data_IF_951519717854
#
_entry.id   IF_951519717854
#
_cell.length_a   1.000
_cell.length_b   1.000
_cell.length_c   1.000
_cell.angle_alpha   90.00
_cell.angle_beta   90.00
_cell.angle_gamma   90.00
#
_symmetry.space_group_name_H-M   'P 1'
#
loop_
_entity.id
_entity.type
_entity.pdbx_description
1 polymer ?
#
# COMPACT_ATOMS: atom_id res chain seq x y z
N UNK A 1 -0.90 46.02 9.93
CA UNK A 1 -1.54 44.77 9.01
C UNK A 1 -2.60 44.89 9.60
N UNK A 2 -3.85 45.09 8.96
CA UNK A 2 -4.74 44.90 9.56
C UNK A 2 -5.83 43.30 9.86
N UNK A 3 -6.19 43.19 11.26
CA UNK A 3 -6.34 42.36 11.79
C UNK A 3 -7.65 41.24 10.98
N UNK A 4 -8.37 42.19 10.42
CA UNK A 4 -8.89 41.41 9.05
C UNK A 4 -8.50 40.69 8.13
N UNK A 5 -7.35 41.81 7.63
CA UNK A 5 -6.81 40.95 6.24
C UNK A 5 -5.90 39.58 6.36
N UNK A 6 -5.17 39.24 7.80
CA UNK A 6 -4.74 38.15 8.35
C UNK A 6 -5.74 36.94 8.20
N UNK A 7 -7.05 37.62 8.92
CA UNK A 7 -8.05 36.54 9.13
C UNK A 7 -8.41 35.87 7.98
N UNK A 8 -8.76 36.59 6.61
CA UNK A 8 -8.86 36.55 5.09
C UNK A 8 -7.64 35.98 4.97
N UNK A 9 -6.24 35.88 5.09
CA UNK A 9 -5.06 35.19 4.44
C UNK A 9 -5.53 33.77 5.21
N UNK A 10 -5.75 33.61 6.10
CA UNK A 10 -5.53 32.20 7.20
C UNK A 10 -6.67 31.53 6.32
N UNK A 11 -7.93 32.12 6.11
CA UNK A 11 -9.33 31.38 5.71
C UNK A 11 -8.70 31.11 4.14
N UNK A 12 -8.20 31.68 3.48
CA UNK A 12 -8.20 31.42 1.90
C UNK A 12 -6.71 29.91 2.46
N UNK A 13 -5.73 30.54 2.71
CA UNK A 13 -4.21 29.21 2.84
C UNK A 13 -5.48 28.37 3.32
N UNK A 14 -6.29 28.03 4.93
CA UNK A 14 -7.06 26.89 5.11
C UNK A 14 -7.91 26.33 4.30
N UNK A 15 -8.71 27.24 3.42
CA UNK A 15 -9.53 26.42 2.24
C UNK A 15 -8.72 25.88 1.24
N UNK A 16 -7.14 26.05 0.53
CA UNK A 16 -6.67 25.95 -0.48
C UNK A 16 -5.88 24.74 0.62
N UNK A 17 -5.40 24.41 1.53
CA UNK A 17 -4.90 23.32 2.02
C UNK A 17 -6.42 22.28 2.08
N UNK A 18 -7.05 22.60 2.85
CA UNK A 18 -8.57 21.53 2.29
C UNK A 18 -8.59 21.71 0.77
N UNK A 19 -8.76 22.15 -0.05
CA UNK A 19 -8.79 21.75 -1.78
C UNK A 19 -7.66 20.45 -2.15
N UNK A 20 -6.13 20.49 -1.57
CA UNK A 20 -5.47 19.89 -2.51
C UNK A 20 -5.64 18.45 -2.16
N UNK A 21 -6.71 17.84 -0.69
CA UNK A 21 -6.83 16.20 -0.77
C UNK A 21 -8.17 15.72 -0.64
N UNK A 22 -9.09 17.05 -1.61
CA UNK A 22 -10.86 17.19 -2.03
C UNK A 22 -10.68 16.12 -3.36
N UNK A 23 -9.32 15.33 -4.18
CA UNK A 23 -9.51 15.02 -5.72
C UNK A 23 -9.73 13.27 -5.41
N UNK A 24 -8.93 12.84 -4.00
CA UNK A 24 -9.06 11.45 -3.88
C UNK A 24 -9.71 11.10 -2.86
N UNK A 25 -10.61 10.34 -3.32
CA UNK A 25 -11.78 10.16 -2.82
C UNK A 25 -12.20 8.75 -2.96
N UNK A 26 -11.86 7.30 -3.54
CA UNK A 26 -12.26 6.48 -4.19
C UNK A 26 -13.43 5.60 -3.21
N UNK A 27 -12.89 5.50 -1.82
CA UNK A 27 -14.18 5.02 -0.53
C UNK A 27 -14.60 6.01 0.17
N UNK A 28 -15.67 5.33 1.21
CA UNK A 28 -16.24 6.33 2.19
C UNK A 28 -15.42 6.10 2.96
N UNK A 29 -15.44 6.92 4.58
CA UNK A 29 -14.60 6.68 5.42
C UNK A 29 -15.42 5.82 6.24
N UNK A 30 -14.86 6.00 7.20
CA UNK A 30 -15.38 4.58 8.39
C UNK A 30 -16.61 5.87 8.79
N UNK A 31 -17.31 5.39 9.56
CA UNK A 31 -18.74 5.47 10.15
C UNK A 31 -19.82 6.01 9.30
N UNK A 32 -19.41 6.00 7.84
CA UNK A 32 -20.41 5.80 6.61
C UNK A 32 -21.28 4.76 6.59
N UNK A 33 -22.54 5.08 6.02
CA UNK A 33 -23.77 3.85 6.14
C UNK A 33 -22.94 2.87 4.90
N UNK A 34 -22.17 3.01 3.68
CA UNK A 34 -21.99 2.57 2.82
C UNK A 34 -21.46 0.54 3.48
N UNK A 35 -20.91 0.99 4.35
CA UNK A 35 -20.26 -0.14 5.33
C UNK A 35 -21.22 -0.78 5.65
N UNK A 36 -22.47 -0.56 6.28
CA UNK A 36 -23.40 -1.19 6.67
C UNK A 36 -24.27 -1.21 5.69
N UNK A 37 -24.51 -1.14 4.85
CA UNK A 37 -25.35 -1.52 3.15
C UNK A 37 -25.33 -2.31 2.62
N UNK A 38 -23.30 -2.05 2.20
CA UNK A 38 -23.10 -2.67 1.18
C UNK A 38 -22.11 -4.13 1.09
N UNK A 39 -21.60 -4.12 2.31
CA UNK A 39 -20.52 -4.90 2.93
C UNK A 39 -21.68 -6.25 3.35
N UNK A 40 -21.66 -7.69 3.16
CA UNK A 40 -22.42 -8.56 3.57
C UNK A 40 -21.95 -8.80 4.95
N UNK A 41 -23.13 -9.23 5.45
CA UNK A 41 -23.38 -9.39 7.63
C UNK A 41 -22.02 -10.09 7.87
N UNK A 42 -22.09 -10.98 6.96
CA UNK A 42 -20.56 -12.40 7.06
C UNK A 42 -19.50 -12.03 6.97
N UNK A 43 -19.32 -10.69 5.60
CA UNK A 43 -17.90 -10.63 5.85
C UNK A 43 -17.51 -9.23 7.11
N UNK A 44 -18.56 -8.94 7.67
CA UNK A 44 -18.28 -7.55 8.48
C UNK A 44 -18.32 -8.41 9.87
N UNK A 45 -19.01 -9.48 10.09
CA UNK A 45 -18.59 -10.18 11.08
C UNK A 45 -17.60 -10.79 11.42
N UNK A 46 -16.78 -11.32 10.59
CA UNK A 46 -15.70 -12.26 10.22
C UNK A 46 -14.17 -11.37 10.28
N UNK A 47 -14.66 -9.81 10.03
CA UNK A 47 -13.59 -8.80 10.43
C UNK A 47 -13.69 -8.73 11.72
N UNK A 48 -14.71 -8.18 12.48
CA UNK A 48 -15.20 -7.95 13.70
C UNK A 48 -14.45 -8.89 14.90
N UNK A 49 -14.57 -10.31 14.24
CA UNK A 49 -13.82 -11.68 15.32
C UNK A 49 -12.75 -11.71 15.52
N UNK A 50 -12.17 -11.77 14.18
CA UNK A 50 -10.60 -10.76 13.67
C UNK A 50 -10.07 -9.67 14.35
N UNK A 51 -10.74 -8.74 14.89
CA UNK A 51 -10.28 -7.65 15.75
C UNK A 51 -10.68 -7.80 16.89
N UNK A 52 -11.34 -8.72 17.36
CA UNK A 52 -11.87 -9.36 18.47
C UNK A 52 -10.27 -9.73 18.87
N UNK A 53 -10.30 -11.00 18.29
CA UNK A 53 -8.98 -11.50 18.39
C UNK A 53 -7.39 -11.06 18.68
N UNK A 54 -7.31 -10.33 17.68
CA UNK A 54 -6.20 -9.26 17.45
C UNK A 54 -6.34 -8.18 18.55
N UNK A 55 -7.23 -7.89 18.82
CA UNK A 55 -6.91 -6.62 20.02
C UNK A 55 -6.13 -6.89 21.29
N UNK A 56 -6.47 -8.26 21.59
CA UNK A 56 -5.91 -9.29 22.66
C UNK A 56 -4.21 -9.18 23.04
N UNK A 57 -3.71 -9.05 21.39
CA UNK A 57 -2.25 -9.16 21.78
C UNK A 57 -1.43 -8.06 22.04
N UNK A 58 -0.19 -8.52 22.26
CA UNK A 58 0.40 -7.22 22.63
C UNK A 58 1.15 -6.88 21.50
N UNK A 59 1.65 -5.81 21.26
CA UNK A 59 2.53 -4.99 20.52
C UNK A 59 4.23 -5.11 20.78
N UNK A 60 4.44 -6.37 20.81
CA UNK A 60 5.90 -6.36 21.10
C UNK A 60 7.07 -6.53 19.99
N UNK A 61 8.20 -5.42 20.88
CA UNK A 61 9.33 -5.34 19.30
C UNK A 61 9.86 -6.62 19.05
N UNK A 62 10.11 -6.71 17.49
CA UNK A 62 10.83 -7.96 17.11
C UNK A 62 11.90 -7.96 17.42
N UNK A 63 13.00 -9.09 17.88
CA UNK A 63 14.29 -8.71 18.20
C UNK A 63 15.17 -9.05 17.76
N UNK A 64 16.02 -7.65 17.62
CA UNK A 64 16.97 -7.37 16.39
C UNK A 64 17.98 -8.06 16.19
N UNK A 65 18.04 -9.27 17.12
CA UNK A 65 18.90 -10.68 16.61
C UNK A 65 18.53 -11.20 15.42
N UNK A 66 16.61 -11.19 15.48
CA UNK A 66 16.15 -12.17 14.19
C UNK A 66 16.34 -11.14 12.95
N UNK A 67 16.80 -10.28 12.77
CA UNK A 67 16.78 -9.72 12.19
C UNK A 67 18.03 -9.74 11.19
N UNK A 68 19.48 -10.08 12.43
CA UNK A 68 20.84 -10.25 11.38
C UNK A 68 20.44 -11.97 11.36
N UNK A 69 19.75 -12.48 12.16
CA UNK A 69 19.89 -14.52 11.79
C UNK A 69 19.79 -14.53 9.96
N UNK A 70 19.41 -13.86 9.32
CA UNK A 70 19.46 -13.86 7.63
C UNK A 70 20.76 -13.20 7.45
N UNK A 71 21.79 -12.95 7.41
CA UNK A 71 23.42 -12.95 7.39
C UNK A 71 24.33 -13.75 8.19
N UNK A 72 23.60 -14.21 9.21
CA UNK A 72 24.55 -15.08 10.21
C UNK A 72 24.38 -16.76 9.64
N UNK A 73 22.78 -16.82 9.71
CA UNK A 73 22.87 -18.18 9.59
C UNK A 73 22.14 -18.78 8.24
N UNK A 74 21.21 -17.47 7.51
CA UNK A 74 20.39 -17.42 6.68
C UNK A 74 18.81 -17.60 6.54
N UNK A 75 18.64 -17.70 8.25
CA UNK A 75 17.05 -18.00 8.32
C UNK A 75 16.86 -16.62 8.22
N UNK A 76 15.87 -16.63 7.53
CA UNK A 76 14.85 -15.11 7.54
C UNK A 76 13.47 -15.27 7.71
N UNK A 77 13.05 -16.40 8.00
CA UNK A 77 11.32 -16.77 8.05
C UNK A 77 11.05 -16.07 9.71
N UNK A 78 11.92 -16.68 11.02
CA UNK A 78 11.39 -15.88 12.07
C UNK A 78 11.19 -14.25 11.82
N UNK A 79 12.08 -13.73 11.28
CA UNK A 79 12.13 -11.98 11.51
C UNK A 79 10.30 -11.72 10.70
N UNK A 80 10.27 -12.48 9.29
CA UNK A 80 9.40 -12.38 8.35
C UNK A 80 8.61 -12.54 8.94
N UNK A 81 7.62 -13.66 9.81
CA UNK A 81 6.43 -14.33 10.17
C UNK A 81 6.02 -13.55 11.45
N UNK A 82 7.20 -13.12 12.10
CA UNK A 82 6.82 -11.96 13.35
C UNK A 82 6.45 -10.36 12.39
N UNK A 83 6.98 -9.76 11.69
CA UNK A 83 6.82 -8.69 11.14
C UNK A 83 5.41 -8.78 10.21
N UNK A 84 5.27 -9.58 9.74
CA UNK A 84 4.25 -10.06 8.93
C UNK A 84 2.93 -10.38 10.04
N UNK A 85 3.07 -11.09 11.10
CA UNK A 85 2.15 -11.32 12.14
C UNK A 85 1.62 -9.68 12.51
N UNK A 86 2.66 -9.00 13.09
CA UNK A 86 2.14 -7.42 13.28
C UNK A 86 1.10 -6.81 12.40
N UNK A 87 1.44 -6.77 10.77
CA UNK A 87 0.98 -5.69 9.90
C UNK A 87 -0.28 -6.55 9.67
N UNK A 88 -0.51 -8.23 9.69
CA UNK A 88 -2.22 -8.85 9.91
C UNK A 88 -2.40 -8.50 11.22
N UNK A 89 -2.05 -8.60 12.33
CA UNK A 89 -2.66 -7.77 13.39
C UNK A 89 -3.57 -6.52 13.45
N UNK A 90 -2.46 -5.73 12.78
CA UNK A 90 -2.94 -4.17 12.48
C UNK A 90 -3.89 -4.28 11.75
N UNK A 91 -3.70 -4.35 10.66
CA UNK A 91 -4.63 -4.51 9.82
C UNK A 91 -6.20 -5.20 9.68
N UNK A 92 -5.98 -6.01 10.59
CA UNK A 92 -7.47 -7.14 11.15
C UNK A 92 -8.16 -6.01 12.23
N UNK A 93 -7.77 -5.10 12.99
CA UNK A 93 -7.98 -4.15 13.66
C UNK A 93 -8.93 -2.77 13.16
N UNK A 94 -7.92 -2.55 11.73
CA UNK A 94 -8.47 -1.19 11.45
C UNK A 94 -9.62 -1.97 10.42
N UNK A 95 -9.89 -2.69 9.88
CA UNK A 95 -10.65 -3.71 8.98
C UNK A 95 -11.96 -3.93 10.02
N UNK A 96 -11.98 -4.43 11.46
CA UNK A 96 -12.87 -4.25 12.09
C UNK A 96 -13.54 -2.75 11.99
N UNK A 97 -12.55 -2.10 12.83
CA UNK A 97 -13.22 -0.89 13.18
C UNK A 97 -14.08 0.02 11.54
N UNK A 98 -13.51 0.09 10.65
CA UNK A 98 -14.47 0.34 9.42
C UNK A 98 -15.55 -0.76 8.97
N UNK A 99 -15.12 -1.56 10.19
CA UNK A 99 -17.05 -2.44 9.71
C UNK A 99 -17.42 -1.96 10.85
N UNK A 100 -17.21 -1.71 12.09
CA UNK A 100 -17.97 -1.59 13.09
C UNK A 100 -18.36 0.16 13.25
N UNK A 101 -17.68 1.29 13.15
CA UNK A 101 -17.58 2.31 13.10
C UNK A 101 -18.09 2.66 14.19
N UNK A 102 -17.44 2.05 15.35
CA UNK A 102 -18.05 2.46 16.93
C UNK A 102 -16.76 3.10 17.66
N UNK A 103 -15.59 2.84 17.34
CA UNK A 103 -14.36 3.45 18.27
C UNK A 103 -13.68 2.61 18.64
N UNK A 104 -14.05 1.27 19.20
CA UNK A 104 -13.93 -0.15 19.48
C UNK A 104 -12.37 -0.42 19.74
N UNK A 105 -12.18 -0.21 18.51
CA UNK A 105 -10.65 -1.39 18.32
C UNK A 105 -9.73 0.25 18.01
N UNK A 106 -10.21 1.64 17.88
CA UNK A 106 -9.01 2.42 18.19
C UNK A 106 -8.27 2.52 19.40
N UNK A 107 -8.21 2.24 20.30
CA UNK A 107 -7.18 1.76 21.31
C UNK A 107 -5.91 1.37 20.88
N UNK A 108 -6.49 0.34 20.16
CA UNK A 108 -5.41 -0.63 19.87
C UNK A 108 -4.48 -0.97 18.45
N UNK A 109 -5.35 0.51 17.79
CA UNK A 109 -5.30 1.11 16.38
C UNK A 109 -3.97 1.58 17.15
N UNK A 110 -4.43 2.76 17.51
CA UNK A 110 -3.16 3.64 18.22
C UNK A 110 -1.83 3.34 18.92
N UNK A 111 -2.06 1.97 18.96
CA UNK A 111 -1.02 1.47 19.90
C UNK A 111 -0.36 0.70 19.08
N UNK A 112 -0.77 0.13 17.60
CA UNK A 112 0.05 -0.11 16.04
C UNK A 112 0.34 1.26 15.16
N UNK A 113 -0.06 1.84 15.54
CA UNK A 113 0.62 3.56 15.02
C UNK A 113 1.77 3.70 15.84
N UNK A 114 1.55 4.03 16.86
CA UNK A 114 2.87 3.91 17.58
C UNK A 114 4.07 3.18 17.72
N UNK A 115 3.84 1.90 17.48
CA UNK A 115 4.54 0.49 17.04
C UNK A 115 5.34 0.61 15.61
N UNK A 116 4.44 1.17 14.82
CA UNK A 116 5.26 1.23 13.17
C UNK A 116 6.49 2.66 13.52
N UNK A 117 5.92 3.82 13.98
CA UNK A 117 6.57 4.72 14.44
C UNK A 117 7.74 4.73 15.04
N UNK A 118 7.54 4.23 16.12
CA UNK A 118 8.91 4.52 17.31
C UNK A 118 9.69 3.13 17.56
N UNK A 119 8.93 1.98 17.68
CA UNK A 119 9.46 0.51 17.71
C UNK A 119 9.94 -0.19 16.89
N UNK A 120 9.58 -0.32 15.71
CA UNK A 120 9.85 -1.43 14.76
C UNK A 120 10.45 -0.26 13.48
N UNK A 121 11.82 -0.61 13.57
CA UNK A 121 13.29 -0.24 13.25
C UNK A 121 13.26 0.03 11.22
N UNK A 122 13.06 -1.56 11.28
CA UNK A 122 12.58 -2.00 9.54
C UNK A 122 11.45 -2.09 9.34
N UNK A 123 10.61 -1.06 8.27
CA UNK A 123 9.54 -1.74 7.60
C UNK A 123 9.71 -3.17 6.33
N UNK A 124 10.67 -2.87 6.01
CA UNK A 124 11.47 -4.25 5.13
C UNK A 124 11.68 -5.46 5.94
N UNK A 125 12.33 -6.05 4.83
CA UNK A 125 12.83 -7.86 5.46
C UNK A 125 13.99 -7.79 5.06
N UNK A 126 15.02 -9.00 5.98
CA UNK A 126 16.54 -8.72 6.26
C UNK A 126 17.19 -9.11 4.97
N UNK A 127 16.52 -10.11 4.01
CA UNK A 127 17.14 -10.30 2.46
C UNK A 127 17.02 -9.02 1.73
N UNK A 128 16.83 -7.99 2.08
CA UNK A 128 16.78 -6.92 1.07
C UNK A 128 17.28 -5.57 1.60
N UNK A 129 17.95 -5.73 2.70
CA UNK A 129 18.86 -4.78 3.13
C UNK A 129 20.42 -5.28 3.22
N UNK A 130 21.25 -4.35 2.31
CA UNK A 130 22.91 -4.53 2.24
C UNK A 130 23.62 -4.74 3.45
N UNK A 131 23.02 -4.39 4.79
CA UNK A 131 23.47 -4.73 6.16
C UNK A 131 22.67 -5.01 7.10
N UNK A 132 23.00 -5.59 7.86
CA UNK A 132 22.60 -6.60 9.06
C UNK A 132 21.84 -5.81 9.92
N UNK A 133 22.19 -4.60 10.61
CA UNK A 133 21.55 -3.75 11.07
C UNK A 133 21.82 -2.48 10.24
N UNK A 134 20.82 -2.30 9.59
CA UNK A 134 20.88 -0.41 8.86
C UNK A 134 20.59 0.50 9.75
N UNK A 135 21.29 1.62 9.40
CA UNK A 135 20.78 2.64 10.53
C UNK A 135 19.08 2.91 9.33
N UNK A 136 18.70 3.38 10.80
CA UNK A 136 17.27 3.70 10.31
C UNK A 136 17.35 4.40 9.69
N UNK A 137 17.94 5.51 9.88
CA UNK A 137 17.96 7.39 8.45
C UNK A 137 18.44 6.57 7.21
N UNK A 138 18.93 5.27 6.79
CA UNK A 138 18.69 4.83 5.62
C UNK A 138 17.72 3.82 5.50
N UNK A 139 16.75 3.96 4.66
CA UNK A 139 15.65 2.70 4.97
C UNK A 139 15.92 2.83 3.03
N UNK A 140 16.32 1.18 2.52
CA UNK A 140 16.53 0.93 1.23
C UNK A 140 14.64 0.94 0.67
N UNK A 141 14.33 1.07 -0.12
CA UNK A 141 12.97 0.83 -0.74
C UNK A 141 12.57 -0.44 -1.28
N UNK A 142 12.14 -1.51 -0.61
CA UNK A 142 11.71 -3.08 -0.59
C UNK A 142 9.94 -2.94 -1.01
N UNK A 143 10.05 -3.65 -1.22
CA UNK A 143 8.45 -4.37 -0.96
C UNK A 143 7.42 -4.30 -0.07
N UNK A 144 8.25 -4.27 1.05
CA UNK A 144 7.52 -4.97 2.39
C UNK A 144 7.75 -3.34 2.95
N UNK A 145 9.08 -2.40 2.52
CA UNK A 145 8.37 -1.10 3.20
C UNK A 145 7.67 -0.19 2.15
N UNK A 146 7.13 -0.63 0.97
CA UNK A 146 6.25 -0.06 0.36
C UNK A 146 4.98 -0.53 0.41
N UNK A 147 4.80 -1.55 0.98
CA UNK A 147 3.50 -1.97 1.78
C UNK A 147 2.95 -1.38 3.07
N UNK A 148 4.06 -1.38 3.78
CA UNK A 148 4.22 -0.45 5.12
C UNK A 148 3.61 0.71 5.02
N UNK A 149 4.09 1.66 4.44
CA UNK A 149 3.97 2.75 3.73
C UNK A 149 2.29 2.94 3.45
N UNK A 150 1.88 2.40 2.38
CA UNK A 150 0.40 2.81 1.95
C UNK A 150 -0.36 1.73 2.65
N UNK A 151 -0.20 0.82 3.52
CA UNK A 151 -1.16 0.40 4.68
C UNK A 151 -1.44 1.57 6.04
N UNK A 152 0.09 2.15 6.35
CA UNK A 152 -0.77 3.01 7.38
C UNK A 152 -1.42 4.29 6.46
N UNK A 153 -0.91 4.71 5.42
CA UNK A 153 -1.18 5.28 4.60
C UNK A 153 -3.16 5.58 4.44
N UNK A 154 -3.48 4.46 4.25
CA UNK A 154 -4.92 3.89 3.81
C UNK A 154 -5.67 4.01 5.59
N UNK A 155 -4.70 3.34 6.39
CA UNK A 155 -5.28 3.88 7.67
C UNK A 155 -5.67 5.44 7.73
N UNK A 156 -5.16 6.15 7.76
CA UNK A 156 -4.80 7.88 7.38
C UNK A 156 -5.99 7.83 6.88
N UNK A 157 -6.20 7.88 5.77
CA UNK A 157 -7.69 7.94 4.91
C UNK A 157 -8.76 7.41 5.51
N UNK A 158 -9.13 6.39 5.90
CA UNK A 158 -9.80 5.70 6.54
C UNK A 158 -10.55 6.13 7.89
N UNK A 159 -9.25 6.95 9.28
CA UNK A 159 -9.23 6.91 10.09
C UNK A 159 -9.19 8.33 10.87
N UNK A 160 -8.44 8.60 10.24
CA UNK A 160 -8.25 9.99 10.59
C UNK A 160 -8.56 11.22 11.99
N UNK A 161 -9.94 11.12 11.44
CA UNK A 161 -10.44 11.72 11.85
C UNK A 161 -10.84 11.04 13.67
N UNK A 162 -11.31 9.75 13.44
CA UNK A 162 -11.44 9.17 14.79
C UNK A 162 -10.30 9.32 15.34
N UNK A 163 -9.45 8.91 15.06
CA UNK A 163 -7.65 8.68 15.35
C UNK A 163 -7.26 9.91 16.11
N UNK A 164 -7.65 11.53 15.46
CA UNK A 164 -7.11 12.58 16.11
C UNK A 164 -7.97 13.14 16.91
N UNK A 165 -9.07 12.98 17.18
CA UNK A 165 -9.71 13.13 18.05
C UNK A 165 -9.51 12.86 19.53
N UNK A 166 -9.34 11.81 19.11
CA UNK A 166 -8.92 10.47 20.07
C UNK A 166 -6.68 10.99 20.82
N UNK A 167 -6.01 11.61 19.75
CA UNK A 167 -4.71 11.86 19.91
C UNK A 167 -4.30 12.83 18.96
N UNK A 168 -4.29 13.96 19.73
CA UNK A 168 -4.05 15.17 18.09
C UNK A 168 -2.84 14.78 17.90
N UNK A 169 -2.47 14.61 16.44
CA UNK A 169 -0.95 15.53 16.26
C UNK A 169 -0.22 13.86 15.58
N UNK A 170 -1.08 12.35 16.49
CA UNK A 170 -0.45 11.50 15.65
C UNK A 170 -0.58 10.74 14.48
N UNK A 171 -1.71 11.59 13.92
CA UNK A 171 -1.61 11.13 11.95
C UNK A 171 -0.78 11.70 11.47
N UNK A 172 -0.07 12.95 11.66
CA UNK A 172 0.72 14.10 11.75
C UNK A 172 2.24 13.44 11.93
N UNK A 173 2.41 12.54 12.63
CA UNK A 173 3.67 12.24 13.22
C UNK A 173 3.55 10.53 12.36
N UNK A 174 2.56 10.15 11.76
CA UNK A 174 2.77 8.96 10.77
C UNK A 174 2.92 9.39 9.44
N UNK A 175 2.19 10.22 9.47
CA UNK A 175 2.69 11.02 7.60
C UNK A 175 4.22 11.53 7.81
N UNK A 176 4.77 11.81 8.62
CA UNK A 176 5.96 12.45 8.87
C UNK A 176 7.26 11.00 8.80
N UNK A 177 6.90 10.00 9.18
CA UNK A 177 7.65 8.48 9.21
C UNK A 177 7.30 8.30 7.49
N UNK A 178 5.94 7.95 6.94
CA UNK A 178 5.93 8.07 5.77
C UNK A 178 7.11 8.36 4.87
N UNK A 179 6.40 9.87 4.86
CA UNK A 179 7.64 10.66 4.20
C UNK A 179 9.18 10.16 4.28
N UNK A 180 9.41 10.13 5.32
CA UNK A 180 10.98 9.82 5.89
C UNK A 180 11.54 8.25 5.50
N UNK A 181 10.87 7.60 5.84
CA UNK A 181 11.34 6.40 5.11
C UNK A 181 10.68 5.73 3.75
N UNK A 182 9.39 6.22 3.56
CA UNK A 182 9.16 6.06 2.16
C UNK A 182 9.41 6.68 0.98
N UNK A 183 8.42 8.30 1.18
CA UNK A 183 8.20 9.07 0.09
C UNK A 183 9.59 9.76 -0.37
N UNK A 184 10.38 10.12 0.52
CA UNK A 184 11.56 11.11 0.16
C UNK A 184 12.53 10.19 -0.17
N UNK A 185 12.95 8.54 -0.32
CA UNK A 185 13.76 7.58 -0.44
C UNK A 185 13.74 7.66 -1.93
N UNK A 186 12.06 7.01 -2.20
CA UNK A 186 11.46 6.86 -3.40
C UNK A 186 11.99 7.75 -4.46
N UNK A 187 11.94 8.91 -3.87
CA UNK A 187 11.71 10.10 -4.82
C UNK A 187 13.24 10.53 -5.02
N UNK A 188 14.02 10.34 -4.48
CA UNK A 188 15.22 11.32 -4.23
C UNK A 188 16.35 10.15 -4.27
N UNK A 189 16.38 8.75 -4.02
CA UNK A 189 17.33 7.75 -4.28
C UNK A 189 17.49 6.82 -5.58
N UNK A 190 18.76 6.55 -5.77
CA UNK A 190 18.62 5.52 -6.89
C UNK A 190 17.77 4.89 -6.40
N UNK A 191 17.11 3.81 -7.29
CA UNK A 191 16.16 2.63 -7.32
C UNK A 191 16.51 1.32 -7.76
N UNK A 192 16.82 0.54 -8.05
CA UNK A 192 16.87 -0.07 -9.32
C UNK A 192 15.99 -1.02 -9.65
N UNK A 193 15.32 -1.35 -9.14
CA UNK A 193 13.79 -1.76 -9.36
C UNK A 193 13.02 -0.86 -10.47
N UNK A 194 13.70 0.54 -10.38
CA UNK A 194 12.61 1.69 -11.10
C UNK A 194 13.18 0.95 -12.83
N UNK A 195 13.97 0.53 -12.74
CA UNK A 195 14.63 0.44 -14.43
C UNK A 195 14.49 -1.40 -14.78
N UNK A 196 14.00 -1.82 -13.94
CA UNK A 196 13.41 -3.63 -13.80
C UNK A 196 11.94 -3.37 -14.57
N UNK A 197 11.63 -4.81 -15.18
CA UNK A 197 10.00 -4.92 -15.60
C UNK A 197 10.15 -6.24 -14.98
N UNK A 198 10.36 -6.38 -13.78
CA UNK A 198 9.91 -7.38 -12.55
C UNK A 198 8.92 -7.32 -11.95
N UNK A 199 8.12 -7.80 -10.84
CA UNK A 199 7.02 -7.30 -9.91
C UNK A 199 7.56 -6.49 -9.13
N UNK A 200 9.51 -6.48 -8.59
CA UNK A 200 9.43 -5.39 -7.86
C UNK A 200 8.61 -3.53 -8.56
N UNK A 201 8.78 -3.49 -9.48
CA UNK A 201 8.64 -2.55 -10.82
C UNK A 201 7.10 -1.93 -10.09
N UNK A 202 6.21 -2.87 -10.47
CA UNK A 202 4.87 -3.10 -10.41
C UNK A 202 4.17 -2.68 -9.18
N UNK A 203 4.47 -3.89 -7.98
CA UNK A 203 4.21 -3.32 -6.56
C UNK A 203 4.64 -2.30 -6.03
N UNK A 204 6.09 -2.25 -5.99
CA UNK A 204 6.51 -0.89 -5.61
C UNK A 204 5.86 0.84 -5.87
N UNK A 205 5.44 0.38 -6.77
CA UNK A 205 4.89 1.57 -7.76
C UNK A 205 3.60 1.92 -7.24
N UNK A 206 2.87 0.56 -7.54
CA UNK A 206 1.31 0.79 -7.06
C UNK A 206 1.13 1.64 -5.81
N UNK A 207 1.79 0.53 -4.49
CA UNK A 207 1.64 1.02 -3.04
C UNK A 207 2.47 3.18 -3.14
N UNK A 208 3.34 3.19 -3.87
CA UNK A 208 4.13 4.16 -4.42
C UNK A 208 2.72 5.60 -4.28
N UNK A 209 1.89 5.24 -5.41
CA UNK A 209 0.87 6.02 -6.44
C UNK A 209 0.34 6.31 -5.22
N UNK A 210 -0.20 5.39 -4.36
CA UNK A 210 -1.74 5.09 -3.14
C UNK A 210 -1.35 6.15 -1.90
N UNK A 211 0.35 5.74 -1.58
CA UNK A 211 0.70 6.75 -0.97
C UNK A 211 0.65 7.90 -1.02
N UNK A 212 1.22 8.72 -2.01
CA UNK A 212 1.49 9.74 -2.70
C UNK A 212 -0.02 10.58 -2.90
N UNK A 213 -1.40 9.80 -3.14
CA UNK A 213 -2.45 10.21 -3.72
C UNK A 213 -3.10 10.35 -1.88
N UNK A 214 -3.04 9.93 -0.93
CA UNK A 214 -3.02 10.22 0.41
C UNK A 214 -2.52 11.19 1.01
N UNK A 215 -0.94 10.92 1.13
CA UNK A 215 -0.31 11.72 2.06
C UNK A 215 0.30 12.46 1.65
N UNK A 216 1.17 13.26 0.10
CA UNK A 216 2.02 13.57 -0.33
C UNK A 216 1.10 15.02 -0.24
N UNK A 217 1.01 16.21 0.22
CA UNK A 217 0.63 17.58 0.69
C UNK A 217 1.12 18.75 -0.48
N UNK A 218 1.97 18.50 -0.54
CA UNK A 218 3.55 19.57 -1.08
C UNK A 218 3.47 19.03 -2.95
N UNK A 219 2.58 20.03 -3.92
CA UNK A 219 2.28 20.14 -5.42
C UNK A 219 3.82 19.95 -6.08
N UNK A 220 4.71 19.92 -5.87
CA UNK A 220 6.09 19.79 -6.92
C UNK A 220 6.62 18.15 -6.27
N UNK A 221 6.40 18.12 -5.23
CA UNK A 221 6.81 16.82 -4.84
C UNK A 221 5.73 15.47 -5.59
N UNK A 222 4.47 16.02 -4.87
CA UNK A 222 3.23 15.08 -6.03
C UNK A 222 3.48 15.05 -7.80
N UNK A 223 3.56 16.16 -7.78
CA UNK A 223 3.87 16.07 -9.58
C UNK A 223 5.11 15.32 -10.27
N UNK A 224 6.23 15.20 -9.25
CA UNK A 224 7.70 14.36 -9.60
C UNK A 224 7.33 13.12 -9.08
N UNK A 225 6.62 12.84 -8.22
CA UNK A 225 5.94 11.84 -7.95
C UNK A 225 5.56 10.98 -9.04
N UNK A 226 4.61 11.54 -9.64
CA UNK A 226 3.72 10.68 -10.68
C UNK A 226 4.32 10.85 -11.89
N UNK A 227 5.61 11.83 -12.19
CA UNK A 227 5.94 11.18 -13.41
C UNK A 227 6.98 10.04 -13.44
N UNK A 228 7.96 10.00 -11.81
CA UNK A 228 8.41 9.16 -11.57
C UNK A 228 7.38 7.47 -11.79
N UNK A 229 6.14 7.51 -11.00
CA UNK A 229 5.23 6.62 -11.45
C UNK A 229 5.22 6.37 -12.64
N UNK A 230 4.33 6.75 -13.30
CA UNK A 230 4.59 6.95 -14.76
C UNK A 230 5.40 6.32 -15.86
N UNK A 231 7.42 6.81 -15.07
CA UNK A 231 7.85 6.18 -16.07
C UNK A 231 7.86 5.06 -15.59
N UNK A 232 8.12 4.23 -14.08
CA UNK A 232 8.10 3.02 -13.70
C UNK A 232 7.52 2.09 -14.24
N UNK A 233 6.08 2.59 -14.54
CA UNK A 233 5.16 1.56 -15.06
C UNK A 233 5.35 1.49 -16.77
N UNK A 234 5.71 2.75 -17.24
CA UNK A 234 5.98 2.37 -18.92
C UNK A 234 7.44 1.32 -18.94
N UNK A 235 8.26 1.57 -17.93
CA UNK A 235 9.10 0.88 -17.93
C UNK A 235 9.03 -0.51 -18.36
N UNK A 236 8.21 -1.01 -16.68
CA UNK A 236 7.48 -2.34 -16.64
C UNK A 236 7.03 -2.72 -18.31
N UNK A 237 5.83 -1.81 -18.90
CA UNK A 237 5.39 -2.47 -19.66
C UNK A 237 5.84 -2.37 -21.25
N UNK A 238 6.92 -2.03 -21.57
CA UNK A 238 8.18 -1.82 -22.53
C UNK A 238 8.42 -3.37 -22.08
N UNK A 239 9.06 -4.40 -21.16
CA UNK A 239 9.65 -4.89 -20.57
C UNK A 239 8.86 -6.33 -20.36
N UNK A 240 7.72 -6.31 -19.93
CA UNK A 240 6.20 -7.06 -19.91
C UNK A 240 6.37 -8.24 -21.05
N UNK A 241 6.01 -9.63 -21.36
CA UNK A 241 5.80 -10.42 -22.33
C UNK A 241 4.29 -9.95 -22.90
N UNK A 242 4.28 -9.65 -24.18
CA UNK A 242 3.13 -9.19 -25.02
C UNK A 242 1.85 -9.95 -25.23
N UNK A 243 2.16 -11.41 -24.63
CA UNK A 243 1.04 -12.04 -24.32
C UNK A 243 0.49 -12.16 -23.43
N UNK A 244 0.93 -11.56 -21.74
CA UNK A 244 0.58 -11.31 -20.86
C UNK A 244 1.35 -11.82 -19.52
N UNK A 245 1.81 -12.80 -19.78
CA UNK A 245 2.59 -14.61 -19.14
C UNK A 245 3.25 -13.35 -18.26
N UNK A 246 2.99 -13.95 -16.79
CA UNK A 246 3.94 -13.39 -15.47
C UNK A 246 5.04 -14.60 -15.53
N UNK A 247 6.41 -14.08 -15.42
CA UNK A 247 7.46 -15.14 -15.74
C UNK A 247 7.71 -16.24 -14.26
N UNK A 248 7.58 -15.44 -12.85
CA UNK A 248 7.17 -16.16 -12.24
C UNK A 248 6.32 -16.99 -11.79
N UNK A 249 5.16 -17.04 -12.70
CA UNK A 249 4.05 -17.74 -12.64
C UNK A 249 2.63 -17.13 -11.65
N UNK A 250 1.69 -17.85 -11.87
CA UNK A 250 0.33 -17.06 -11.30
C UNK A 250 0.25 -16.92 -9.83
N UNK A 251 1.33 -17.59 -9.20
CA UNK A 251 1.47 -16.75 -7.42
C UNK A 251 1.94 -15.38 -7.75
N UNK A 252 2.36 -14.47 -8.59
CA UNK A 252 3.23 -13.48 -8.64
C UNK A 252 2.62 -12.85 -9.74
N UNK A 253 0.95 -12.94 -10.12
CA UNK A 253 0.76 -12.35 -11.27
C UNK A 253 0.14 -11.58 -9.98
N UNK A 254 -0.41 -11.24 -8.92
CA UNK A 254 -1.39 -9.87 -8.27
C UNK A 254 0.21 -8.99 -8.00
N UNK A 255 1.31 -9.05 -7.49
CA UNK A 255 2.47 -8.55 -7.77
C UNK A 255 2.84 -7.80 -9.03
N UNK A 256 2.44 -8.30 -9.80
CA UNK A 256 2.97 -7.85 -11.38
C UNK A 256 1.67 -7.49 -11.65
N UNK A 257 1.43 -7.90 -13.09
CA UNK A 257 0.45 -7.55 -13.51
C UNK A 257 -0.81 -6.98 -13.42
N UNK A 258 -1.33 -7.72 -12.05
CA UNK A 258 -2.31 -7.25 -11.52
C UNK A 258 -2.41 -5.62 -10.21
N UNK A 259 -1.00 -5.31 -9.72
CA UNK A 259 -0.81 -3.97 -10.05
C UNK A 259 -0.18 -3.19 -10.14
N UNK A 260 0.06 -3.84 -12.03
CA UNK A 260 0.38 -2.68 -12.66
C UNK A 260 -1.20 -1.73 -13.25
N UNK A 261 -2.00 -3.15 -13.10
CA UNK A 261 -3.64 -2.03 -13.27
C UNK A 261 -4.16 -1.42 -12.54
N UNK A 262 -3.93 -1.97 -11.12
CA UNK A 262 -3.90 -1.43 -10.04
C UNK A 262 -3.42 0.55 -10.05
N UNK A 263 -2.21 0.16 -10.66
CA UNK A 263 -2.11 1.81 -10.65
C UNK A 263 -2.55 2.34 -11.97
N UNK A 264 -3.32 1.82 -12.83
CA UNK A 264 -4.59 2.13 -13.81
C UNK A 264 -5.64 2.51 -12.94
N UNK A 265 -5.96 1.70 -11.98
CA UNK A 265 -7.35 2.28 -11.56
C UNK A 265 -7.22 3.40 -11.01
N UNK A 266 -5.96 2.95 -9.83
CA UNK A 266 -6.23 4.42 -8.69
C UNK A 266 -6.03 5.90 -9.22
N UNK A 267 -5.11 5.93 -10.60
CA UNK A 267 -4.90 6.94 -11.61
C UNK A 267 -6.24 7.75 -11.93
N UNK A 268 -7.27 6.70 -12.03
CA UNK A 268 -8.70 7.70 -12.67
C UNK A 268 -8.90 8.64 -11.78
N UNK A 269 -8.13 8.43 -10.18
CA UNK A 269 -8.57 9.39 -9.02
C UNK A 269 -7.61 10.38 -9.14
N UNK A 270 -6.13 10.80 -9.75
CA UNK A 270 -5.46 11.36 -9.78
C UNK A 270 -5.77 12.83 -10.68
N UNK A 271 -5.04 13.80 -10.64
CA UNK A 271 -5.01 15.20 -11.90
C UNK A 271 -4.70 14.10 -13.20
N UNK A 272 -5.56 14.91 -14.19
CA UNK A 272 -5.17 14.31 -15.81
C UNK A 272 -3.51 14.08 -15.97
N UNK A 273 -3.21 14.83 -15.88
CA UNK A 273 -1.74 15.04 -16.15
C UNK A 273 -0.73 14.14 -15.96
N UNK A 274 -1.60 12.96 -14.43
CA UNK A 274 -0.97 12.43 -14.04
C UNK A 274 -1.23 10.56 -14.22
N UNK A 275 -2.50 10.83 -15.35
CA UNK A 275 -2.85 9.24 -15.69
C UNK A 275 -1.77 8.99 -16.97
N UNK A 276 -1.21 7.86 -17.10
CA UNK A 276 -0.75 7.01 -18.20
C UNK A 276 -1.39 6.54 -19.40
N UNK A 277 -0.96 7.30 -20.80
CA UNK A 277 -1.69 7.33 -21.47
C UNK A 277 -1.07 6.13 -22.61
N UNK A 278 -1.78 4.97 -23.27
CA UNK A 278 -1.66 3.80 -23.54
C UNK A 278 -1.90 4.26 -24.86
N UNK A 279 -1.28 3.44 -25.96
CA UNK A 279 -1.72 3.12 -27.28
C UNK A 279 -2.28 1.92 -27.75
N UNK A 280 -2.60 1.44 -28.99
CA UNK A 280 -3.28 0.55 -29.05
C UNK A 280 -2.47 -1.22 -28.95
N UNK A 281 -1.18 -1.34 -28.61
CA UNK A 281 -0.99 -1.79 -28.78
C UNK A 281 -0.37 -2.32 -26.96
N UNK A 282 -0.53 -1.37 -25.91
CA UNK A 282 -0.19 -1.34 -25.08
C UNK A 282 -1.27 -1.90 -24.01
N UNK A 283 -2.43 -1.36 -24.63
CA UNK A 283 -4.21 -1.69 -24.35
C UNK A 283 -4.23 -3.07 -24.33
N UNK A 284 -3.74 -3.99 -25.60
CA UNK A 284 -3.61 -5.10 -25.78
C UNK A 284 -3.32 -6.24 -24.79
N UNK A 285 -1.48 -5.64 -24.69
CA UNK A 285 -0.79 -6.25 -23.19
C UNK A 285 -1.78 -6.26 -22.39
N UNK A 286 -2.06 -4.85 -21.43
CA UNK A 286 -3.43 -4.75 -20.58
C UNK A 286 -4.02 -6.19 -20.04
N UNK A 287 -4.68 -6.06 -21.90
CA UNK A 287 -5.90 -7.10 -21.66
C UNK A 287 -5.05 -8.53 -21.63
N UNK A 288 -4.36 -8.65 -21.81
CA UNK A 288 -3.48 -10.09 -21.84
C UNK A 288 -2.95 -10.51 -20.94
N UNK A 289 -2.41 -9.21 -20.06
CA UNK A 289 -1.75 -9.92 -18.53
C UNK A 289 -3.25 -9.95 -17.33
N UNK A 290 -4.56 -9.05 -18.31
CA UNK A 290 -5.73 -9.80 -16.88
C UNK A 290 -6.38 -10.98 -17.77
N UNK A 291 -6.22 -11.56 -18.58
CA UNK A 291 -6.52 -12.75 -19.58
C UNK A 291 -5.41 -14.23 -18.91
N UNK A 292 -4.31 -13.77 -18.57
CA UNK A 292 -2.99 -14.73 -18.14
C UNK A 292 -3.77 -15.48 -16.84
N UNK A 293 -4.24 -14.73 -15.82
CA UNK A 293 -4.74 -15.51 -14.88
C UNK A 293 -5.79 -16.45 -15.05
N UNK A 294 -6.91 -16.34 -15.79
CA UNK A 294 -7.86 -17.07 -16.05
C UNK A 294 -7.47 -18.14 -17.23
N UNK A 295 -6.71 -17.84 -17.94
CA UNK A 295 -5.65 -18.70 -18.84
C UNK A 295 -5.13 -19.91 -18.19
N UNK A 296 -4.63 -19.69 -16.87
CA UNK A 296 -3.55 -20.66 -16.26
C UNK A 296 -4.82 -21.16 -15.00
N UNK A 297 -6.08 -21.04 -14.58
CA UNK A 297 -7.06 -22.02 -14.04
C UNK A 297 -7.14 -23.18 -14.59
N UNK A 298 -7.27 -24.42 -14.19
CA UNK A 298 -7.76 -25.41 -14.21
C UNK A 298 -8.83 -25.82 -13.34
N UNK A 299 -8.72 -25.75 -11.93
CA UNK A 299 -9.99 -26.24 -11.13
C UNK A 299 -9.86 -25.76 -9.77
N UNK A 300 -11.27 -25.54 -9.22
CA UNK A 300 -11.17 -24.77 -7.32
C UNK A 300 -10.09 -23.61 -7.37
N UNK A 301 -9.47 -23.88 -6.73
CA UNK A 301 -7.80 -23.22 -6.50
C UNK A 301 -6.76 -23.94 -7.47
N UNK A 302 -6.50 -24.33 -8.28
CA UNK A 302 -5.38 -25.65 -9.02
C UNK A 302 -5.42 -24.47 -9.88
N UNK A 303 -4.16 -24.31 -10.44
CA UNK A 303 -3.58 -23.73 -11.65
C UNK A 303 -2.65 -23.75 -12.32
N UNK A 304 -2.04 -23.91 -13.38
CA UNK A 304 -1.23 -23.76 -13.84
C UNK A 304 0.22 -23.70 -13.22
N UNK A 305 1.11 -24.43 -12.73
CA UNK A 305 2.42 -23.93 -12.17
C UNK A 305 3.62 -24.20 -12.70
N UNK A 306 4.65 -23.16 -12.62
CA UNK A 306 5.87 -23.02 -13.44
C UNK A 306 6.63 -21.93 -12.46
N UNK A 307 7.98 -22.15 -12.46
CA UNK A 307 8.56 -21.40 -11.87
C UNK A 307 8.54 -21.20 -10.16
N UNK A 308 8.33 -19.85 -9.38
CA UNK A 308 8.18 -19.67 -8.43
C UNK A 308 6.37 -19.99 -8.31
N UNK A 309 5.96 -20.62 -9.06
CA UNK A 309 4.11 -20.24 -8.51
C UNK A 309 4.05 -21.72 -7.97
N UNK A 310 2.59 -21.80 -7.04
CA UNK A 310 2.61 -22.78 -6.66
C UNK A 310 1.27 -23.53 -6.97
N UNK A 311 0.96 -24.29 -7.01
CA UNK A 311 -0.54 -25.31 -7.94
C UNK A 311 -1.52 -24.76 -7.25
N UNK A 312 -1.37 -24.28 -5.93
CA UNK A 312 -2.99 -23.93 -5.76
C UNK A 312 -2.99 -22.27 -5.17
N UNK A 313 -3.63 -21.54 -5.53
CA UNK A 313 -3.09 -20.08 -5.70
C UNK A 313 -5.16 -19.40 -5.49
N UNK A 314 -5.19 -18.26 -4.85
CA UNK A 314 -6.30 -17.83 -4.88
C UNK A 314 -5.58 -16.13 -4.98
N UNK A 315 -5.86 -15.76 -5.87
CA UNK A 315 -6.03 -14.44 -6.70
C UNK A 315 -6.77 -13.29 -5.68
N UNK A 316 -5.55 -12.52 -6.07
CA UNK A 316 -6.13 -11.05 -5.39
C UNK A 316 -8.07 -10.83 -6.39
N UNK A 317 -8.91 -11.07 -5.34
CA UNK A 317 -10.60 -10.88 -5.85
C UNK A 317 -10.36 -9.41 -6.46
N UNK A 318 -9.80 -8.56 -4.97
CA UNK A 318 -10.11 -7.17 -4.99
C UNK A 318 -9.54 -6.22 -6.43
N UNK A 319 -8.74 -6.99 -7.16
CA UNK A 319 -8.28 -6.64 -8.52
C UNK A 319 -8.54 -7.16 -9.19
N UNK A 320 -9.07 -8.20 -9.14
CA UNK A 320 -9.53 -9.29 -10.40
C UNK A 320 -10.85 -9.15 -11.28
N UNK A 321 -11.57 -8.68 -10.05
CA UNK A 321 -13.45 -7.87 -10.28
C UNK A 321 -13.18 -6.45 -11.19
N UNK A 322 -12.33 -5.89 -10.62
CA UNK A 322 -12.52 -4.67 -11.45
C UNK A 322 -11.77 -4.63 -12.81
N UNK A 323 -10.69 -5.45 -12.90
CA UNK A 323 -9.89 -6.19 -14.04
C UNK A 323 -10.69 -6.71 -15.03
N UNK A 324 -11.55 -7.60 -14.32
CA UNK A 324 -12.28 -8.20 -15.17
C UNK A 324 -13.47 -7.48 -16.09
N UNK A 325 -13.57 -6.44 -15.61
CA UNK A 325 -14.62 -4.81 -15.61
C UNK A 325 -14.02 -4.17 -16.53
N UNK A 326 -12.80 -3.88 -16.45
CA UNK A 326 -11.71 -3.28 -17.35
C UNK A 326 -11.64 -4.14 -19.24
N UNK A 327 -11.73 -5.40 -19.07
CA UNK A 327 -11.36 -6.38 -20.45
C UNK A 327 -12.78 -6.06 -21.24
#
# INVERSE_FOLDING_TARGET
MNKKLIMIIGLVLSSMLMKAQAFFMPFPKVGDKYWQKQVPVAMRNDYIRLGNLYQKKPWNAIPAETFAEFRTNGNRTRYEEASFGIRKQFVCLVMAEIMQGRGRFLPSIRKGLHYFIEKEPWWGIPAHYPKDHPERDIQPVDLFNAETADMLAWTLYMLEDEINRKEKGLCDQVRSEINRRFLQPVLNQPQGWKSNANNWNTWITSNWLETVLICESDAKQRDAAFKGVQQCLRTFLKGYPDDGGCEEGVSYWDCAGASFFESLYFMQFAPKQAVLTLNEAQKKKVENMGRFITTMYINDLTFVNFSDAQAQNVPNINILFPYGAYL
#
